data_IF_182445787533
#
_entry.id   IF_182445787533
#
_cell.length_a   1.000
_cell.length_b   1.000
_cell.length_c   1.000
_cell.angle_alpha   90.00
_cell.angle_beta   90.00
_cell.angle_gamma   90.00
#
_symmetry.space_group_name_H-M   'P 1'
#
loop_
_entity.id
_entity.type
_entity.pdbx_description
1 polymer ?
#
# COMPACT_ATOMS: atom_id res chain seq x y z
N UNK A 1 -3.40 -11.59 45.07
CA UNK A 1 -4.59 -10.42 44.60
C UNK A 1 -3.74 -9.32 44.18
N UNK A 2 -3.40 -9.29 43.24
CA UNK A 2 -3.50 -7.25 42.91
C UNK A 2 -2.32 -7.28 41.87
N UNK A 3 -3.73 -6.91 40.61
CA UNK A 3 -3.28 -6.51 39.29
C UNK A 3 -2.55 -5.08 39.62
N UNK A 4 -1.71 -4.43 38.85
CA UNK A 4 -1.87 -2.98 38.54
C UNK A 4 -1.07 -3.24 36.78
N UNK A 5 -2.09 -3.36 35.83
CA UNK A 5 -2.23 -2.75 33.86
C UNK A 5 -1.92 -1.61 34.67
N UNK A 6 -0.83 -0.74 33.79
CA UNK A 6 -0.89 0.96 33.87
C UNK A 6 -0.30 0.97 32.60
N UNK A 7 -1.14 1.41 31.78
CA UNK A 7 -1.30 1.77 30.31
C UNK A 7 -0.04 2.09 29.40
N UNK A 8 0.17 1.46 28.38
CA UNK A 8 0.98 2.04 27.42
C UNK A 8 1.03 3.47 26.76
N UNK A 9 -0.60 4.12 27.15
CA UNK A 9 -0.78 5.05 26.38
C UNK A 9 -1.00 6.37 26.62
N UNK A 10 -0.30 6.71 27.92
CA UNK A 10 0.05 7.37 28.63
C UNK A 10 0.75 8.71 28.00
N UNK A 11 1.84 8.10 27.69
CA UNK A 11 2.94 8.65 26.62
C UNK A 11 2.51 9.68 25.80
N UNK A 12 1.24 9.85 25.06
CA UNK A 12 1.11 10.23 23.87
C UNK A 12 -0.11 11.29 24.35
N UNK A 13 -0.42 11.96 25.47
CA UNK A 13 -1.16 12.78 25.91
C UNK A 13 -0.08 14.20 26.87
N UNK A 14 0.97 13.80 26.69
CA UNK A 14 1.46 14.93 27.09
C UNK A 14 2.68 16.20 26.43
N UNK A 15 2.12 16.03 24.70
CA UNK A 15 2.71 16.89 23.79
C UNK A 15 1.97 18.41 24.43
N UNK A 16 2.06 19.11 25.66
CA UNK A 16 2.12 20.49 25.97
C UNK A 16 3.20 20.99 25.27
N UNK A 17 2.83 21.73 24.19
CA UNK A 17 3.80 23.29 23.55
C UNK A 17 4.70 23.51 24.72
N UNK A 18 5.94 23.20 25.08
CA UNK A 18 6.80 23.94 25.79
C UNK A 18 6.92 25.95 24.94
N UNK A 19 6.40 26.58 25.25
CA UNK A 19 6.77 27.64 25.03
C UNK A 19 8.12 28.26 25.14
N UNK A 20 8.78 27.76 24.19
CA UNK A 20 10.91 28.35 23.86
C UNK A 20 10.68 29.83 24.57
N UNK A 21 11.10 30.08 25.81
CA UNK A 21 10.68 31.38 26.84
C UNK A 21 11.37 30.92 27.86
N UNK A 22 12.97 30.89 27.86
CA UNK A 22 13.79 30.59 28.89
C UNK A 22 14.83 30.23 28.62
N UNK A 23 15.97 31.07 27.95
CA UNK A 23 17.22 31.26 29.06
C UNK A 23 18.21 30.16 28.01
N UNK A 24 18.58 30.34 26.92
CA UNK A 24 20.06 29.96 26.04
C UNK A 24 20.30 31.75 27.03
N UNK A 25 21.68 31.76 27.97
CA UNK A 25 22.59 32.17 28.01
C UNK A 25 23.83 32.07 28.03
N UNK A 26 24.51 32.39 26.63
CA UNK A 26 25.88 32.08 25.84
C UNK A 26 25.69 31.09 24.74
N UNK A 27 25.55 32.16 23.96
CA UNK A 27 26.60 32.07 22.38
C UNK A 27 26.31 33.05 21.06
N UNK A 28 26.01 34.56 21.54
CA UNK A 28 25.78 35.14 20.59
C UNK A 28 26.26 36.60 20.73
N UNK A 29 27.84 36.94 20.82
CA UNK A 29 28.82 37.68 20.88
C UNK A 29 28.84 37.71 19.70
N UNK A 30 29.10 38.88 18.39
CA UNK A 30 29.07 38.74 17.67
C UNK A 30 28.62 40.22 16.79
N UNK A 31 27.67 40.34 16.68
CA UNK A 31 27.02 41.34 16.00
C UNK A 31 26.95 43.03 16.49
N UNK A 32 26.53 43.00 18.25
CA UNK A 32 26.78 44.13 19.32
C UNK A 32 27.89 44.96 19.70
N UNK A 33 29.12 44.63 18.50
CA UNK A 33 30.45 45.39 19.02
C UNK A 33 30.47 46.01 17.47
N UNK A 34 29.77 45.95 16.24
CA UNK A 34 30.28 46.44 15.35
C UNK A 34 29.66 47.89 14.84
N UNK A 35 28.35 48.04 15.39
CA UNK A 35 27.25 48.58 15.80
C UNK A 35 27.07 49.68 16.37
N UNK A 36 28.30 49.77 17.64
CA UNK A 36 28.77 50.82 18.53
C UNK A 36 29.84 51.95 17.85
N UNK A 37 29.47 53.13 18.18
CA UNK A 37 30.35 54.17 17.20
C UNK A 37 31.63 54.11 18.52
N UNK A 38 33.25 53.96 17.38
CA UNK A 38 34.05 54.07 18.24
C UNK A 38 34.97 55.18 18.90
N UNK A 39 35.89 54.40 19.88
CA UNK A 39 36.56 55.45 20.40
C UNK A 39 37.31 56.39 19.49
N UNK A 40 36.64 57.65 19.01
CA UNK A 40 37.82 58.83 18.71
C UNK A 40 37.23 59.12 17.15
N UNK A 41 35.86 58.57 16.74
CA UNK A 41 35.32 58.05 15.26
C UNK A 41 34.32 59.58 15.36
N UNK A 42 34.16 60.45 14.40
CA UNK A 42 33.47 61.30 13.82
C UNK A 42 32.11 61.05 13.50
N UNK A 43 30.99 61.42 14.27
CA UNK A 43 29.37 61.30 14.11
C UNK A 43 29.24 60.65 12.45
N UNK A 44 30.08 61.73 11.41
CA UNK A 44 29.67 61.76 9.96
C UNK A 44 30.33 60.38 9.84
N UNK A 45 31.26 59.96 10.33
CA UNK A 45 32.01 58.54 9.85
C UNK A 45 31.14 57.25 10.42
N UNK A 46 30.43 57.36 11.40
CA UNK A 46 29.81 56.51 11.91
C UNK A 46 28.59 56.33 11.55
N UNK A 47 27.98 57.56 11.03
CA UNK A 47 26.86 57.47 10.24
C UNK A 47 27.01 56.86 9.37
N UNK A 48 28.02 57.05 8.12
CA UNK A 48 27.98 56.37 6.87
C UNK A 48 28.26 54.93 6.68
N UNK A 49 29.43 54.39 7.90
CA UNK A 49 29.25 52.89 8.25
C UNK A 49 28.41 52.29 8.42
N UNK A 50 26.80 53.00 9.43
CA UNK A 50 25.82 52.27 10.16
C UNK A 50 24.84 52.28 8.30
N UNK A 51 25.33 53.16 7.48
CA UNK A 51 24.41 53.00 6.27
C UNK A 51 25.00 52.28 5.55
N UNK A 52 26.10 51.60 5.45
CA UNK A 52 27.02 50.61 4.72
C UNK A 52 26.95 49.59 5.01
N UNK A 53 26.23 49.37 6.82
CA UNK A 53 25.93 47.57 7.35
C UNK A 53 24.95 47.50 6.69
N UNK A 54 23.69 48.90 6.91
CA UNK A 54 22.36 48.48 6.55
C UNK A 54 21.74 48.12 5.54
N UNK A 55 22.92 48.73 4.07
CA UNK A 55 22.96 48.58 2.84
C UNK A 55 23.63 46.73 2.63
N UNK A 56 24.15 46.44 2.90
CA UNK A 56 24.92 45.43 3.00
C UNK A 56 24.43 44.25 3.59
N UNK A 57 23.15 44.61 4.77
CA UNK A 57 22.22 43.63 5.28
C UNK A 57 21.30 43.33 4.29
N UNK A 58 20.78 44.36 3.51
CA UNK A 58 19.52 44.33 3.18
C UNK A 58 19.79 43.38 1.82
N UNK A 59 21.13 43.54 1.38
CA UNK A 59 21.10 42.75 0.02
C UNK A 59 21.89 41.37 0.41
N UNK A 60 22.15 40.98 1.16
CA UNK A 60 22.23 39.77 2.14
C UNK A 60 20.46 38.71 2.82
N UNK A 61 19.61 39.85 2.81
CA UNK A 61 18.43 39.65 2.89
C UNK A 61 17.55 39.53 2.18
N UNK A 62 18.36 39.88 0.53
CA UNK A 62 17.78 40.06 -0.49
C UNK A 62 17.76 38.48 -1.56
N UNK A 63 19.62 38.62 -1.22
CA UNK A 63 20.18 37.01 -1.72
C UNK A 63 19.28 35.65 -1.16
N UNK A 64 19.32 35.89 0.13
CA UNK A 64 18.69 34.61 1.25
C UNK A 64 17.21 34.17 0.64
N UNK A 65 16.24 35.43 0.49
CA UNK A 65 15.39 35.16 -0.34
C UNK A 65 14.89 34.51 -1.49
N UNK A 66 15.97 35.12 -2.45
CA UNK A 66 15.84 34.44 -3.80
C UNK A 66 16.57 33.21 -3.43
N UNK A 67 17.63 32.68 -3.00
CA UNK A 67 17.33 31.51 -2.68
C UNK A 67 16.64 30.20 -2.31
N UNK A 68 16.09 31.24 -1.18
CA UNK A 68 14.64 29.99 -0.64
C UNK A 68 13.81 30.35 -1.12
N UNK A 69 13.59 31.22 -2.31
CA UNK A 69 12.36 30.86 -3.46
C UNK A 69 12.82 30.06 -4.50
N UNK A 70 14.19 29.97 -4.82
CA UNK A 70 14.63 28.89 -5.66
C UNK A 70 14.40 27.43 -5.51
N UNK A 71 14.34 27.23 -3.93
CA UNK A 71 14.95 26.07 -3.37
C UNK A 71 13.34 25.61 -3.46
N UNK A 72 12.24 26.06 -2.88
CA UNK A 72 10.77 26.04 -2.80
C UNK A 72 10.16 25.86 -4.08
N UNK A 73 10.95 26.53 -5.13
CA UNK A 73 10.20 26.09 -6.79
C UNK A 73 10.62 24.49 -7.29
N UNK A 74 12.21 24.45 -7.02
CA UNK A 74 13.19 23.34 -6.84
C UNK A 74 12.06 21.81 -6.67
N UNK A 75 11.81 22.31 -4.92
CA UNK A 75 11.34 21.49 -4.41
C UNK A 75 9.63 20.94 -5.14
N UNK A 76 9.22 22.06 -5.14
CA UNK A 76 7.92 21.79 -6.01
C UNK A 76 7.45 21.37 -7.33
N UNK A 77 8.91 21.75 -8.11
CA UNK A 77 9.16 20.83 -9.48
C UNK A 77 9.49 19.15 -8.92
N UNK A 78 9.97 18.97 -8.08
CA UNK A 78 9.82 17.58 -7.61
C UNK A 78 9.24 16.87 -7.26
N UNK A 79 7.98 17.57 -6.26
CA UNK A 79 7.02 17.13 -5.43
C UNK A 79 5.59 16.67 -7.21
N UNK A 80 5.56 18.05 -8.03
CA UNK A 80 5.20 17.43 -9.47
C UNK A 80 5.56 16.50 -10.16
N UNK A 81 6.31 15.88 -10.57
CA UNK A 81 7.64 15.33 -10.75
C UNK A 81 7.18 13.56 -10.47
N UNK A 82 7.53 13.81 -9.29
CA UNK A 82 7.21 12.48 -8.44
C UNK A 82 5.69 12.29 -8.33
N UNK A 83 4.45 13.04 -8.43
CA UNK A 83 3.29 13.11 -8.45
C UNK A 83 2.68 12.48 -9.97
N UNK A 84 3.74 13.13 -11.26
CA UNK A 84 3.30 12.74 -12.30
C UNK A 84 3.80 11.44 -12.42
N UNK A 85 4.68 10.62 -12.42
CA UNK A 85 5.46 10.02 -12.27
C UNK A 85 4.42 8.78 -11.28
N UNK A 86 4.10 8.82 -10.19
CA UNK A 86 3.25 8.15 -9.64
C UNK A 86 1.47 8.44 -10.04
N UNK A 87 1.01 9.09 -11.07
CA UNK A 87 -0.23 8.95 -12.04
C UNK A 87 0.05 8.44 -13.16
N UNK A 88 1.23 8.75 -13.63
CA UNK A 88 1.57 7.80 -15.18
C UNK A 88 1.97 6.34 -14.78
N UNK A 89 2.34 5.85 -13.62
CA UNK A 89 3.16 4.44 -13.07
C UNK A 89 2.21 4.15 -12.36
N UNK A 90 0.77 3.73 -12.15
CA UNK A 90 0.21 3.11 -11.26
C UNK A 90 0.61 1.76 -10.82
N UNK A 91 2.14 1.28 -11.17
CA UNK A 91 2.62 0.04 -10.89
C UNK A 91 4.33 0.26 -11.14
N UNK A 92 5.07 1.70 -10.21
CA UNK A 92 6.52 1.69 -10.26
C UNK A 92 6.87 1.04 -8.74
N UNK A 93 7.90 0.15 -9.74
CA UNK A 93 8.80 -0.74 -8.25
C UNK A 93 9.82 0.28 -8.24
N UNK A 94 9.96 1.63 -8.27
CA UNK A 94 10.92 2.50 -8.67
C UNK A 94 12.33 2.14 -8.16
N UNK A 95 12.81 1.92 -8.73
CA UNK A 95 14.33 1.55 -8.58
C UNK A 95 15.69 3.10 -7.86
N UNK A 96 14.32 4.02 -7.25
CA UNK A 96 15.49 5.17 -6.55
C UNK A 96 15.04 5.30 -5.05
N UNK A 97 16.23 4.28 -4.48
CA UNK A 97 16.25 4.39 -3.07
C UNK A 97 17.88 4.80 -2.76
N UNK A 98 18.06 5.84 -2.98
CA UNK A 98 19.97 6.16 -2.29
C UNK A 98 19.64 6.12 -0.94
N UNK A 99 18.91 4.71 0.02
CA UNK A 99 19.40 4.77 1.11
C UNK A 99 20.81 4.33 1.41
N UNK A 100 21.69 4.76 2.04
CA UNK A 100 23.24 5.14 2.25
C UNK A 100 23.30 4.21 3.05
N UNK A 101 23.43 2.82 3.04
CA UNK A 101 23.67 1.45 3.47
C UNK A 101 23.15 0.42 3.15
N UNK A 102 24.20 -0.78 2.89
CA UNK A 102 23.81 -1.83 2.23
C UNK A 102 22.43 -2.37 2.95
N UNK A 103 22.46 -2.57 4.28
CA UNK A 103 21.64 -3.16 4.64
C UNK A 103 20.36 -2.42 4.66
N UNK A 104 20.15 -1.28 4.69
CA UNK A 104 19.18 -0.34 4.29
C UNK A 104 18.40 -0.79 3.02
N UNK A 105 19.31 -0.82 1.94
CA UNK A 105 18.78 -0.80 0.78
C UNK A 105 18.32 -2.58 0.62
N UNK A 106 18.90 -3.75 0.64
CA UNK A 106 18.34 -4.86 1.19
C UNK A 106 16.72 -5.40 2.23
N UNK A 107 16.82 -4.09 2.90
CA UNK A 107 15.30 -4.33 3.34
C UNK A 107 14.12 -3.43 2.92
N UNK A 108 14.52 -2.57 1.91
CA UNK A 108 13.51 -1.70 1.62
C UNK A 108 13.18 -2.81 0.00
N UNK A 109 14.12 -3.49 -0.49
CA UNK A 109 14.42 -4.53 -1.53
C UNK A 109 13.08 -6.11 -1.36
N UNK A 110 13.35 -6.12 0.17
CA UNK A 110 12.61 -7.17 0.79
C UNK A 110 10.93 -6.42 0.82
N UNK A 111 11.23 -5.44 1.55
CA UNK A 111 9.42 -4.99 1.68
C UNK A 111 8.94 -4.40 0.55
N UNK A 112 9.72 -4.15 -0.96
CA UNK A 112 9.13 -3.87 -1.76
C UNK A 112 7.96 -5.46 -2.38
N UNK A 113 8.93 -6.50 -2.47
CA UNK A 113 8.59 -7.80 -2.90
C UNK A 113 7.84 -8.59 -1.58
N UNK A 114 7.64 -7.90 -0.80
CA UNK A 114 6.57 -8.11 0.09
C UNK A 114 5.17 -7.56 -0.22
N UNK A 115 5.65 -6.10 -1.02
CA UNK A 115 4.46 -5.63 -0.99
C UNK A 115 3.65 -6.20 -2.13
N UNK A 116 4.91 -6.53 -3.56
CA UNK A 116 4.16 -6.48 -4.76
C UNK A 116 3.44 -7.88 -4.57
N UNK A 117 4.28 -9.45 -3.78
CA UNK A 117 3.22 -10.49 -3.08
C UNK A 117 2.22 -10.25 -2.62
N UNK A 118 1.79 -9.70 -1.54
CA UNK A 118 0.79 -8.97 -1.21
C UNK A 118 -0.32 -8.81 -2.14
N UNK A 119 -0.34 -7.84 -3.16
CA UNK A 119 -0.59 -7.03 -3.67
C UNK A 119 -1.52 -8.34 -5.09
N UNK A 120 -0.09 -9.31 -5.25
CA UNK A 120 -0.89 -10.04 -6.32
C UNK A 120 -2.03 -11.15 -6.02
N UNK A 121 -1.31 -11.62 -4.90
CA UNK A 121 -2.06 -12.34 -3.78
C UNK A 121 -3.96 -12.26 -3.57
N UNK A 122 -3.58 -10.68 -2.82
CA UNK A 122 -5.10 -10.25 -2.48
C UNK A 122 -5.84 -10.04 -3.70
N UNK A 123 -5.28 -9.64 -5.03
CA UNK A 123 -6.59 -9.64 -6.29
C UNK A 123 -6.30 -10.88 -6.82
N UNK A 124 -5.55 -11.74 -6.46
CA UNK A 124 -6.06 -13.62 -6.63
C UNK A 124 -6.98 -14.33 -6.19
N UNK A 125 -7.41 -13.83 -4.28
CA UNK A 125 -8.26 -14.50 -3.80
C UNK A 125 -9.65 -13.68 -4.33
N UNK A 126 -9.50 -12.27 -4.29
CA UNK A 126 -10.56 -11.79 -4.86
C UNK A 126 -11.32 -12.34 -6.20
N UNK A 127 -10.57 -12.80 -6.89
CA UNK A 127 -10.54 -13.84 -8.52
C UNK A 127 -11.00 -14.80 -8.54
N UNK A 128 -11.19 -16.01 -6.80
CA UNK A 128 -11.05 -16.52 -6.70
C UNK A 128 -9.67 -17.69 -7.27
N UNK A 129 -8.84 -17.20 -7.57
CA UNK A 129 -7.62 -17.54 -8.36
C UNK A 129 -6.13 -17.35 -8.13
N UNK A 130 -6.24 -17.94 -6.58
CA UNK A 130 -5.75 -17.71 -5.22
C UNK A 130 -4.12 -19.17 -6.07
N UNK A 131 -4.27 -19.95 -6.23
CA UNK A 131 -3.25 -20.52 -7.10
C UNK A 131 -2.33 -20.25 -8.34
N UNK A 132 -3.07 -19.37 -9.08
CA UNK A 132 -2.45 -18.76 -10.28
C UNK A 132 -1.40 -17.32 -9.51
N UNK A 133 -2.61 -16.82 -8.91
CA UNK A 133 -1.77 -15.41 -8.29
C UNK A 133 -0.51 -15.93 -7.43
N UNK A 134 -0.34 -17.22 -6.55
CA UNK A 134 0.64 -18.07 -6.28
C UNK A 134 2.25 -17.90 -7.14
N UNK A 135 1.68 -18.26 -8.03
CA UNK A 135 3.01 -18.40 -9.26
C UNK A 135 3.43 -17.77 -9.40
N UNK A 136 2.47 -16.59 -10.20
CA UNK A 136 2.70 -15.19 -10.38
C UNK A 136 3.75 -14.00 -8.91
N UNK A 137 3.13 -14.47 -7.79
CA UNK A 137 3.86 -13.55 -6.77
C UNK A 137 5.26 -14.74 -6.70
N UNK A 138 5.64 -15.53 -6.26
CA UNK A 138 6.23 -16.76 -5.77
C UNK A 138 7.22 -17.01 -6.77
N UNK A 139 6.79 -17.86 -8.14
CA UNK A 139 7.79 -18.24 -8.89
C UNK A 139 7.88 -17.48 -10.02
N UNK A 140 7.79 -16.17 -10.23
CA UNK A 140 7.88 -14.92 -11.52
C UNK A 140 8.25 -13.58 -10.87
N UNK A 141 9.11 -12.81 -11.47
CA UNK A 141 9.24 -11.97 -11.21
C UNK A 141 8.47 -10.62 -12.63
N UNK A 142 7.31 -10.94 -12.21
CA UNK A 142 6.02 -10.21 -13.03
C UNK A 142 6.02 -8.93 -11.86
N UNK A 143 5.62 -7.63 -12.53
CA UNK A 143 5.53 -6.97 -11.32
C UNK A 143 3.28 -6.65 -11.47
N UNK A 144 3.43 -5.95 -10.10
CA UNK A 144 2.26 -6.16 -9.67
C UNK A 144 0.82 -6.23 -10.45
N UNK A 145 0.85 -4.86 -11.66
CA UNK A 145 0.27 -4.49 -12.55
C UNK A 145 -0.24 -6.05 -13.51
N UNK A 146 1.27 -5.88 -14.21
CA UNK A 146 1.41 -7.00 -15.16
C UNK A 146 0.28 -8.46 -14.49
N UNK A 147 0.90 -8.76 -13.55
CA UNK A 147 0.45 -9.98 -12.74
C UNK A 147 -1.02 -10.02 -12.85
N UNK A 148 -1.78 -8.59 -12.26
CA UNK A 148 -3.10 -8.36 -11.92
C UNK A 148 -4.14 -8.10 -13.39
N UNK A 149 -3.01 -8.15 -14.62
CA UNK A 149 -4.03 -7.97 -15.89
C UNK A 149 -3.96 -9.34 -16.17
N UNK A 150 -2.92 -10.30 -16.22
CA UNK A 150 -2.87 -11.59 -16.68
C UNK A 150 -4.15 -12.66 -15.62
N UNK A 151 -4.24 -12.06 -14.23
CA UNK A 151 -5.48 -12.60 -13.27
C UNK A 151 -6.69 -12.35 -14.08
N UNK A 152 -6.89 -10.90 -14.47
CA UNK A 152 -7.83 -11.03 -15.19
C UNK A 152 -8.57 -11.50 -16.41
N UNK A 153 -7.66 -10.78 -17.37
CA UNK A 153 -7.57 -11.61 -18.31
C UNK A 153 -8.01 -13.09 -18.27
N UNK A 154 -7.30 -14.35 -17.78
CA UNK A 154 -7.58 -15.40 -17.40
C UNK A 154 -9.43 -15.59 -16.79
N UNK A 155 -9.55 -14.48 -15.95
CA UNK A 155 -11.13 -14.42 -15.53
C UNK A 155 -11.75 -14.58 -16.77
N UNK A 156 -11.75 -13.64 -17.84
CA UNK A 156 -12.32 -13.61 -19.20
C UNK A 156 -12.71 -14.51 -20.15
N UNK A 157 -11.28 -15.53 -20.09
CA UNK A 157 -10.97 -16.78 -20.57
C UNK A 157 -11.20 -17.72 -20.08
N UNK A 158 -11.57 -17.73 -19.00
CA UNK A 158 -11.87 -19.30 -18.21
C UNK A 158 -13.35 -19.40 -19.17
N UNK A 159 -13.59 -21.21 -18.77
CA UNK A 159 -14.95 -21.83 -18.89
C UNK A 159 -15.70 -21.21 -17.73
N UNK A 160 -16.73 -20.82 -18.15
CA UNK A 160 -18.04 -20.89 -16.90
C UNK A 160 -17.52 -21.76 -16.05
N UNK A 161 -16.69 -22.27 -15.55
CA UNK A 161 -16.58 -23.64 -14.43
C UNK A 161 -17.84 -23.17 -13.14
N UNK A 162 -18.74 -23.95 -13.03
CA UNK A 162 -19.77 -23.92 -12.25
C UNK A 162 -19.06 -24.09 -10.94
N UNK A 163 -19.00 -22.67 -9.84
CA UNK A 163 -18.82 -22.79 -8.77
C UNK A 163 -19.12 -24.08 -8.26
N UNK A 164 -18.25 -24.84 -7.64
CA UNK A 164 -18.45 -26.00 -6.96
C UNK A 164 -19.81 -26.41 -6.32
N UNK A 165 -21.25 -26.05 -6.70
CA UNK A 165 -22.34 -26.36 -6.51
C UNK A 165 -22.61 -27.51 -5.20
N UNK A 166 -21.46 -27.80 -4.50
CA UNK A 166 -21.54 -28.40 -3.09
C UNK A 166 -22.66 -27.83 -1.96
N UNK A 167 -23.41 -27.07 -2.54
CA UNK A 167 -24.69 -26.11 -1.60
C UNK A 167 -25.99 -27.24 -1.54
N UNK A 168 -26.71 -27.03 0.05
CA UNK A 168 -27.72 -27.45 -0.16
C UNK A 168 -28.57 -28.12 -1.00
N UNK A 169 -28.95 -26.72 -1.95
CA UNK A 169 -29.60 -27.13 -3.07
C UNK A 169 -29.43 -28.25 -3.69
N UNK A 170 -27.93 -28.63 -4.40
CA UNK A 170 -27.70 -29.57 -4.95
C UNK A 170 -27.29 -31.10 -3.97
N UNK A 171 -27.74 -30.67 -2.84
CA UNK A 171 -28.11 -32.27 -2.03
C UNK A 171 -29.37 -32.42 -2.00
N UNK A 172 -30.09 -31.67 -2.13
CA UNK A 172 -31.95 -31.54 -1.92
C UNK A 172 -32.00 -32.16 -3.09
N UNK A 173 -31.40 -31.76 -4.54
CA UNK A 173 -31.69 -32.22 -5.65
C UNK A 173 -32.03 -33.55 -5.90
N UNK A 174 -30.90 -34.13 -5.44
CA UNK A 174 -30.41 -35.71 -5.35
C UNK A 174 -31.38 -36.70 -4.85
N UNK A 175 -31.81 -35.75 -2.91
CA UNK A 175 -33.31 -36.19 -2.50
C UNK A 175 -34.72 -36.25 -3.10
N UNK A 176 -34.78 -37.33 -3.78
CA UNK A 176 -36.60 -37.57 -4.26
C UNK A 176 -37.07 -37.41 -3.00
N UNK A 177 -37.92 -36.22 -2.75
CA UNK A 177 -38.83 -36.96 -1.37
C UNK A 177 -40.13 -36.73 -2.10
N UNK A 178 -40.59 -38.29 -1.87
CA UNK A 178 -41.94 -38.84 -2.21
C UNK A 178 -42.97 -38.18 -1.72
N UNK A 179 -43.92 -36.89 -2.70
CA UNK A 179 -45.45 -36.44 -2.24
C UNK A 179 -45.78 -36.76 -1.04
N UNK A 180 -46.35 -36.48 -0.06
CA UNK A 180 -47.10 -37.37 0.99
C UNK A 180 -49.04 -37.44 0.11
N UNK A 181 -49.32 -38.51 1.04
CA UNK A 181 -50.34 -38.86 0.15
C UNK A 181 -50.08 -40.30 -0.65
N UNK A 182 -49.35 -39.96 -1.77
CA UNK A 182 -48.68 -41.25 -2.50
C UNK A 182 -48.44 -42.70 -1.89
N UNK A 183 -49.57 -43.30 -1.31
CA UNK A 183 -49.63 -44.39 -0.94
C UNK A 183 -49.56 -45.42 -2.60
N UNK A 184 -47.75 -45.68 -2.92
CA UNK A 184 -47.79 -46.20 -3.86
C UNK A 184 -46.65 -46.38 -4.24
N UNK A 185 -45.69 -48.11 -4.91
CA UNK A 185 -44.40 -48.00 -5.27
C UNK A 185 -43.74 -47.26 -6.42
N UNK A 186 -43.21 -46.01 -5.95
CA UNK A 186 -42.69 -45.01 -6.81
C UNK A 186 -41.66 -45.75 -7.49
N UNK A 187 -41.37 -46.19 -9.11
CA UNK A 187 -40.56 -46.95 -9.94
C UNK A 187 -39.38 -46.97 -9.64
N UNK A 188 -38.77 -47.40 -8.59
CA UNK A 188 -37.41 -47.52 -8.73
C UNK A 188 -36.97 -47.76 -9.99
N UNK A 189 -36.10 -47.25 -10.24
CA UNK A 189 -35.23 -47.28 -11.58
C UNK A 189 -34.20 -48.79 -11.01
N UNK A 190 -34.40 -49.48 -12.17
CA UNK A 190 -34.23 -50.89 -12.08
C UNK A 190 -32.45 -51.28 -12.02
N UNK A 191 -32.82 -52.08 -11.06
CA UNK A 191 -31.39 -52.47 -10.63
C UNK A 191 -30.74 -52.85 -11.97
N UNK A 192 -29.11 -53.03 -11.44
CA UNK A 192 -28.67 -53.51 -12.53
C UNK A 192 -28.50 -54.96 -12.71
N UNK A 193 -28.91 -55.72 -11.57
CA UNK A 193 -29.93 -56.95 -12.09
C UNK A 193 -30.75 -57.10 -12.75
N UNK A 194 -31.67 -56.68 -12.44
CA UNK A 194 -33.36 -56.32 -12.89
C UNK A 194 -33.00 -55.67 -14.12
N UNK A 195 -31.80 -54.82 -14.94
CA UNK A 195 -31.63 -54.98 -16.21
C UNK A 195 -31.14 -56.03 -17.22
N UNK A 196 -30.38 -56.42 -16.63
CA UNK A 196 -29.92 -57.66 -16.99
C UNK A 196 -30.71 -58.87 -17.11
N UNK A 197 -31.85 -59.41 -16.11
CA UNK A 197 -32.93 -60.27 -16.07
C UNK A 197 -33.63 -59.69 -17.41
N UNK A 198 -34.01 -58.19 -17.46
CA UNK A 198 -34.85 -58.05 -18.45
C UNK A 198 -33.94 -57.90 -20.10
N UNK A 199 -33.26 -57.94 -20.13
CA UNK A 199 -32.23 -58.07 -21.36
C UNK A 199 -32.49 -59.09 -21.82
N UNK A 200 -31.96 -60.46 -20.94
CA UNK A 200 -32.19 -61.94 -21.29
C UNK A 200 -33.49 -62.65 -21.38
N UNK A 201 -34.46 -61.91 -20.90
CA UNK A 201 -35.94 -61.89 -21.23
C UNK A 201 -36.42 -61.25 -22.64
N UNK A 202 -35.82 -60.48 -23.27
CA UNK A 202 -36.02 -60.03 -24.12
C UNK A 202 -35.17 -60.97 -25.01
N UNK A 203 -34.60 -60.97 -25.12
CA UNK A 203 -33.52 -61.93 -25.69
C UNK A 203 -34.25 -63.60 -26.16
N UNK A 204 -34.79 -64.46 -25.28
CA UNK A 204 -35.62 -65.37 -25.18
C UNK A 204 -36.61 -64.91 -25.86
N UNK A 205 -37.50 -63.74 -26.49
CA UNK A 205 -38.81 -63.48 -26.81
C UNK A 205 -39.93 -63.99 -25.53
N UNK A 206 -39.63 -63.91 -24.52
CA UNK A 206 -40.42 -63.64 -23.38
C UNK A 206 -41.24 -62.10 -23.53
N UNK A 207 -42.35 -61.73 -23.94
CA UNK A 207 -42.40 -60.14 -23.64
C UNK A 207 -43.62 -60.72 -22.75
#
# INVERSE_FOLDING_TARGET
MSSKLLAPFAAFLSNRPQAAGARLEGEGGGDDDERKQRDGESDEDYAKRMDDLDKKERAEEEERKKEEDARRAEEERKKEEDAKRAEAEGDDDSEDDDGDGADAKAAAARQRERVRCARIMAHGIKLGRSRQAGVFAFDTKMSSRAAIAALNAGVEDAPSAPRRASGLSSRMATTNIPTAGAGGDAPRAPTAAERIIHANKRRLGEA
#
